data_IF_092043879845
#
_entry.id   IF_092043879845
#
_cell.length_a   1.000
_cell.length_b   1.000
_cell.length_c   1.000
_cell.angle_alpha   90.00
_cell.angle_beta   90.00
_cell.angle_gamma   90.00
#
_symmetry.space_group_name_H-M   'P 1'
#
loop_
_entity.id
_entity.type
_entity.pdbx_description
1 polymer ?
#
# COMPACT_ATOMS: atom_id res chain seq x y z
N UNK A 1 -10.10 24.93 11.78
CA UNK A 1 -9.09 25.91 12.80
C UNK A 1 -9.96 26.56 13.74
N UNK A 2 -9.39 26.76 14.94
CA UNK A 2 -10.07 27.34 16.13
C UNK A 2 -9.12 28.95 16.26
N UNK A 3 -9.65 29.77 16.35
CA UNK A 3 -8.90 31.24 16.72
C UNK A 3 -9.48 31.86 18.14
N UNK A 4 -7.93 32.58 18.74
CA UNK A 4 -8.73 32.81 20.28
C UNK A 4 -9.51 34.14 20.00
N UNK A 5 -10.12 34.59 21.51
CA UNK A 5 -11.31 35.58 21.57
C UNK A 5 -10.71 36.66 21.71
N UNK A 6 -10.99 37.99 20.34
CA UNK A 6 -10.77 38.78 20.04
C UNK A 6 -12.14 39.66 21.08
N UNK A 7 -11.54 40.90 21.85
CA UNK A 7 -12.28 41.66 22.71
C UNK A 7 -12.48 42.84 22.02
N UNK A 8 -13.88 43.92 21.80
CA UNK A 8 -14.02 45.12 21.73
C UNK A 8 -15.03 45.42 22.78
N UNK A 9 -13.99 46.05 23.58
CA UNK A 9 -15.15 46.78 24.64
C UNK A 9 -16.31 47.99 24.18
N UNK A 10 -15.55 48.33 22.92
CA UNK A 10 -16.82 49.42 22.19
C UNK A 10 -17.99 48.89 21.40
N UNK A 11 -17.61 47.98 20.80
CA UNK A 11 -18.61 47.82 19.37
C UNK A 11 -18.23 46.15 19.01
N UNK A 12 -19.72 45.83 20.57
CA UNK A 12 -19.73 44.44 19.58
C UNK A 12 -20.17 43.90 19.07
N UNK A 13 -20.61 42.57 17.85
CA UNK A 13 -19.58 41.64 17.90
C UNK A 13 -17.64 41.97 16.93
N UNK A 14 -16.99 40.93 17.78
CA UNK A 14 -15.75 40.81 16.34
C UNK A 14 -16.05 40.07 15.29
N UNK A 15 -15.51 40.10 14.09
CA UNK A 15 -15.17 39.07 13.15
C UNK A 15 -14.14 38.85 12.38
N UNK A 16 -13.93 37.00 12.56
CA UNK A 16 -12.71 36.43 12.10
C UNK A 16 -12.78 36.48 10.76
N UNK A 17 -11.71 36.34 9.91
CA UNK A 17 -11.30 36.35 8.56
C UNK A 17 -10.11 34.83 8.56
N UNK A 18 -10.50 34.19 8.35
CA UNK A 18 -9.64 32.58 7.81
C UNK A 18 -8.65 32.74 7.04
N UNK A 19 -7.80 33.05 6.43
CA UNK A 19 -7.03 33.58 4.76
C UNK A 19 -5.88 32.39 4.98
N UNK A 20 -6.41 31.80 3.68
CA UNK A 20 -5.83 30.43 3.09
C UNK A 20 -4.73 30.59 2.35
N UNK A 21 -3.45 30.05 2.71
CA UNK A 21 -1.92 31.05 2.50
C UNK A 21 -1.83 30.31 1.18
N UNK A 22 -1.51 29.11 1.64
CA UNK A 22 -0.65 27.71 0.72
C UNK A 22 -1.08 26.13 1.09
N UNK A 23 -0.69 25.33 0.07
CA UNK A 23 -0.51 23.73 0.11
C UNK A 23 1.17 23.65 -0.33
N UNK A 24 1.44 23.41 1.07
CA UNK A 24 3.02 23.85 0.86
C UNK A 24 3.39 21.83 -0.10
N UNK A 25 2.77 21.16 -0.02
CA UNK A 25 2.79 19.56 -0.20
C UNK A 25 1.55 19.50 -1.75
N UNK A 26 1.09 20.53 -2.32
CA UNK A 26 0.55 20.72 -3.57
C UNK A 26 -0.77 20.27 -3.49
N UNK A 27 -1.51 20.26 -2.06
CA UNK A 27 -3.18 20.34 -2.80
C UNK A 27 -3.80 21.25 -2.87
N UNK A 28 -5.10 20.79 -3.61
CA UNK A 28 -5.78 22.13 -4.15
C UNK A 28 -7.11 21.86 -3.29
N UNK A 29 -7.80 22.72 -3.13
CA UNK A 29 -9.18 22.95 -2.56
C UNK A 29 -9.26 24.06 -1.32
N UNK A 30 -8.29 24.38 -1.01
CA UNK A 30 -8.00 25.73 0.02
C UNK A 30 -9.01 26.86 0.16
N UNK A 31 -9.67 27.18 0.76
CA UNK A 31 -10.64 28.60 0.67
C UNK A 31 -10.61 29.08 2.08
N UNK A 32 -10.50 30.60 1.39
CA UNK A 32 -10.82 31.80 2.52
C UNK A 32 -12.19 31.34 3.41
N UNK A 33 -12.61 31.73 5.12
CA UNK A 33 -13.51 31.96 5.24
C UNK A 33 -14.60 32.78 5.09
N UNK A 34 -14.83 33.91 4.38
CA UNK A 34 -15.07 35.26 4.49
C UNK A 34 -15.03 35.78 5.80
N UNK A 35 -15.52 36.33 6.07
CA UNK A 35 -15.84 37.11 7.72
C UNK A 35 -16.70 36.53 8.68
N UNK A 36 -16.67 35.98 9.76
CA UNK A 36 -17.37 35.44 10.24
C UNK A 36 -17.62 35.98 11.90
N UNK A 37 -18.78 35.84 12.39
CA UNK A 37 -18.99 36.29 14.07
C UNK A 37 -18.14 34.81 14.97
N UNK A 38 -17.56 33.46 14.04
CA UNK A 38 -17.20 32.39 14.33
C UNK A 38 -16.09 31.84 14.82
N UNK A 39 -15.25 32.12 16.01
CA UNK A 39 -13.81 31.75 16.49
C UNK A 39 -13.02 30.30 15.83
N UNK A 40 -13.97 29.57 14.37
CA UNK A 40 -13.75 28.67 14.13
C UNK A 40 -13.97 28.88 12.91
N UNK A 41 -13.31 27.72 11.76
CA UNK A 41 -13.42 27.74 10.25
C UNK A 41 -13.28 26.25 9.99
N UNK A 42 -14.00 25.62 8.94
CA UNK A 42 -13.84 24.57 8.49
C UNK A 42 -13.93 24.93 7.07
N UNK A 43 -12.63 24.40 6.28
CA UNK A 43 -12.59 24.33 4.85
C UNK A 43 -13.00 23.14 4.41
N UNK A 44 -13.61 23.12 3.52
CA UNK A 44 -14.39 21.41 2.86
C UNK A 44 -13.89 22.27 1.48
N UNK A 45 -13.65 20.14 0.68
CA UNK A 45 -13.03 20.46 -0.60
C UNK A 45 -11.46 19.96 -0.69
N UNK A 46 -10.95 20.04 0.42
CA UNK A 46 -9.84 19.48 0.32
C UNK A 46 -9.22 18.26 0.30
N UNK A 47 -8.09 18.26 -0.50
CA UNK A 47 -7.34 16.91 -0.91
C UNK A 47 -6.67 16.48 0.56
N UNK A 48 -7.16 14.28 0.02
CA UNK A 48 -6.84 13.99 1.31
C UNK A 48 -4.91 14.25 1.76
N UNK A 49 -4.59 13.90 2.69
CA UNK A 49 -3.07 13.85 2.96
C UNK A 49 -2.21 15.00 2.36
N UNK A 50 -2.61 16.10 2.60
CA UNK A 50 -1.62 17.40 2.19
C UNK A 50 -1.98 18.53 3.27
N UNK A 51 -0.79 18.67 3.46
CA UNK A 51 -0.40 20.28 4.46
C UNK A 51 -1.26 21.73 3.94
N UNK A 52 -2.17 22.33 4.47
CA UNK A 52 -2.92 23.54 4.94
C UNK A 52 -2.64 24.52 5.19
N UNK A 53 -1.91 25.78 5.15
CA UNK A 53 -1.41 26.97 5.84
C UNK A 53 -2.92 28.27 5.75
N UNK A 54 -3.03 28.70 7.46
CA UNK A 54 -4.06 29.38 7.51
C UNK A 54 -3.23 30.39 8.37
N UNK A 55 -4.10 32.28 8.34
CA UNK A 55 -3.77 32.53 9.15
C UNK A 55 -4.74 33.63 9.44
N UNK A 56 -5.20 34.11 10.81
CA UNK A 56 -6.69 34.88 11.20
C UNK A 56 -6.13 36.70 11.43
N UNK A 57 -7.31 36.86 10.94
CA UNK A 57 -7.62 38.13 11.41
C UNK A 57 -9.28 38.17 11.76
N UNK A 58 -8.66 39.75 12.81
CA UNK A 58 -9.86 40.23 13.04
C UNK A 58 -10.37 41.25 12.86
N UNK A 59 -11.36 42.12 12.94
CA UNK A 59 -12.60 43.13 13.01
C UNK A 59 -13.52 43.58 14.18
N UNK A 60 -13.36 44.85 14.40
CA UNK A 60 -14.83 45.16 14.99
C UNK A 60 -16.20 45.34 13.94
N UNK A 61 -16.94 45.60 14.52
CA UNK A 61 -18.34 45.80 14.21
C UNK A 61 -18.69 47.29 13.67
N UNK A 62 -17.64 47.89 13.40
CA UNK A 62 -17.94 49.11 12.64
C UNK A 62 -18.62 49.48 11.46
N UNK A 63 -19.01 50.49 10.95
CA UNK A 63 -19.13 51.04 9.46
C UNK A 63 -18.03 51.27 8.79
N UNK A 64 -16.89 51.43 9.62
CA UNK A 64 -15.71 51.31 8.81
C UNK A 64 -14.75 50.43 9.75
N UNK A 65 -14.64 49.00 9.97
CA UNK A 65 -13.99 48.27 10.34
C UNK A 65 -12.61 48.59 10.41
N UNK A 66 -12.14 48.33 11.50
CA UNK A 66 -10.52 48.55 11.81
C UNK A 66 -10.12 47.00 11.70
N UNK A 67 -9.18 46.45 10.32
CA UNK A 67 -8.52 45.14 11.08
C UNK A 67 -7.47 44.91 11.45
N UNK A 68 -6.75 44.09 12.39
CA UNK A 68 -5.89 43.31 12.78
C UNK A 68 -5.25 43.30 11.67
N UNK A 69 -3.74 43.31 12.40
CA UNK A 69 -2.49 42.47 11.45
C UNK A 69 -2.94 40.92 11.52
N UNK A 70 -2.13 40.55 10.41
CA UNK A 70 -2.72 38.84 10.49
C UNK A 70 -1.98 37.97 11.58
N UNK A 71 -2.36 37.07 12.25
CA UNK A 71 -1.99 35.99 13.24
C UNK A 71 -0.43 35.91 12.14
N UNK A 72 0.09 35.83 13.48
CA UNK A 72 1.99 34.71 13.31
C UNK A 72 2.34 33.64 14.11
N UNK A 73 2.69 32.86 13.49
CA UNK A 73 2.93 31.83 12.63
C UNK A 73 1.82 31.89 12.01
N UNK A 74 2.14 31.68 10.03
CA UNK A 74 0.93 30.43 9.56
C UNK A 74 0.59 29.40 10.04
N UNK A 75 -0.25 28.56 10.34
CA UNK A 75 -0.30 27.56 11.24
C UNK A 75 -0.64 26.87 9.85
N UNK A 76 0.02 25.42 10.12
CA UNK A 76 0.33 24.41 9.26
C UNK A 76 -0.70 23.39 9.47
N UNK A 77 -1.07 22.51 9.25
CA UNK A 77 -2.04 20.98 9.35
C UNK A 77 -2.34 19.88 8.23
N UNK A 78 -2.25 18.77 8.41
CA UNK A 78 -2.42 18.13 7.37
C UNK A 78 -4.13 17.72 7.35
N UNK A 79 -4.37 17.29 5.87
CA UNK A 79 -5.77 16.73 6.18
C UNK A 79 -4.94 15.25 6.42
N UNK A 80 -5.91 14.32 6.61
CA UNK A 80 -6.59 13.23 6.99
C UNK A 80 -5.99 12.20 5.85
N UNK A 81 -5.24 11.40 6.10
CA UNK A 81 -5.33 10.22 4.52
C UNK A 81 -6.20 9.90 4.38
N UNK A 82 -6.56 9.69 3.27
CA UNK A 82 -7.96 8.38 2.65
C UNK A 82 -7.72 6.97 2.70
N UNK A 83 -8.49 6.23 3.42
CA UNK A 83 -8.10 4.48 3.46
C UNK A 83 -7.92 3.75 2.26
N UNK A 84 -6.80 2.92 1.96
CA UNK A 84 -6.30 2.81 0.59
C UNK A 84 -7.42 1.74 0.29
N UNK A 85 -7.82 1.81 -0.93
CA UNK A 85 -8.80 0.68 -1.63
C UNK A 85 -8.06 -0.27 -2.17
N UNK A 86 -8.89 -1.47 -1.46
CA UNK A 86 -8.76 -2.71 -2.11
C UNK A 86 -8.20 -2.96 -3.60
N UNK A 87 -7.44 -4.13 -4.00
CA UNK A 87 -7.18 -4.61 -5.41
C UNK A 87 -6.82 -5.81 -5.38
N UNK A 88 -7.14 -6.69 -6.41
CA UNK A 88 -6.75 -7.64 -6.89
C UNK A 88 -5.51 -8.19 -6.63
N UNK A 89 -5.14 -9.13 -5.81
CA UNK A 89 -3.85 -9.88 -5.78
C UNK A 89 -3.16 -10.31 -7.03
N UNK A 90 -1.78 -10.27 -6.97
CA UNK A 90 -1.21 -10.63 -8.70
C UNK A 90 0.32 -11.37 -7.97
N UNK A 91 0.77 -11.82 -9.35
CA UNK A 91 2.12 -12.55 -9.16
C UNK A 91 2.71 -14.13 -7.96
N UNK A 92 1.23 -14.10 -7.98
CA UNK A 92 0.54 -15.38 -7.06
C UNK A 92 2.02 -16.51 -7.68
N UNK A 93 2.73 -16.99 -6.47
CA UNK A 93 3.45 -18.23 -6.88
C UNK A 93 3.42 -19.32 -5.83
N UNK A 94 4.24 -20.21 -5.64
CA UNK A 94 4.19 -21.33 -4.84
C UNK A 94 4.17 -20.74 -3.46
N UNK A 95 5.25 -19.61 -3.07
CA UNK A 95 6.11 -18.98 -2.25
C UNK A 95 5.52 -17.66 -1.77
N UNK A 96 5.07 -16.80 -2.61
CA UNK A 96 4.89 -15.11 -2.83
C UNK A 96 3.62 -15.10 -3.09
N UNK A 97 2.48 -14.16 -2.64
CA UNK A 97 1.52 -13.22 -3.51
C UNK A 97 1.80 -11.65 -3.13
N UNK A 98 1.94 -11.42 -4.28
CA UNK A 98 1.72 -10.08 -4.42
C UNK A 98 0.23 -9.02 -3.71
N UNK A 99 0.24 -8.23 -2.94
CA UNK A 99 -1.47 -7.99 -2.23
C UNK A 99 -0.79 -6.36 -2.85
N UNK A 100 -2.18 -5.98 -3.71
CA UNK A 100 -2.71 -5.13 -4.05
C UNK A 100 -3.48 -3.58 -3.13
N UNK A 101 -3.08 -2.46 -3.45
CA UNK A 101 -3.84 -1.46 -3.20
C UNK A 101 -4.00 -0.49 -3.98
N UNK A 102 -4.89 0.41 -3.71
CA UNK A 102 -5.11 1.77 -4.67
C UNK A 102 -4.27 2.83 -3.23
N UNK A 103 -3.84 4.17 -4.26
CA UNK A 103 -3.97 5.04 -3.30
C UNK A 103 -5.06 5.90 -2.56
N UNK A 104 -6.16 5.60 -3.82
CA UNK A 104 -7.32 6.12 -2.95
C UNK A 104 -7.17 7.70 -2.85
N UNK A 105 -6.39 8.73 -4.14
CA UNK A 105 -6.09 9.96 -3.98
C UNK A 105 -5.36 10.55 -3.17
N UNK A 106 -4.82 9.71 -2.06
CA UNK A 106 -3.63 10.21 -1.22
C UNK A 106 -2.54 10.40 -2.41
N UNK A 107 -1.24 11.08 -1.81
CA UNK A 107 0.08 11.46 -3.24
C UNK A 107 0.60 10.47 -2.88
N UNK A 108 1.39 10.49 -3.50
CA UNK A 108 2.46 9.51 -4.33
C UNK A 108 3.61 9.42 -3.13
N UNK A 109 3.78 9.85 -2.15
CA UNK A 109 4.69 10.13 -1.04
C UNK A 109 4.12 9.58 0.44
N UNK A 110 2.52 8.90 0.22
CA UNK A 110 1.39 8.38 1.20
C UNK A 110 2.47 6.84 1.66
N UNK A 111 2.50 6.75 2.83
CA UNK A 111 3.12 5.64 3.55
C UNK A 111 2.00 4.82 3.80
N UNK A 112 2.12 3.11 3.19
CA UNK A 112 1.51 1.94 3.31
C UNK A 112 1.82 1.35 4.14
N UNK A 113 0.91 0.36 5.25
CA UNK A 113 1.57 -0.73 5.98
C UNK A 113 0.70 -1.90 5.45
N UNK A 114 0.70 -2.90 5.34
CA UNK A 114 0.02 -4.07 4.64
C UNK A 114 0.53 -4.99 5.81
N UNK A 115 -0.31 -6.04 6.28
CA UNK A 115 -0.18 -6.91 7.56
C UNK A 115 -0.68 -8.33 6.57
N UNK A 116 0.04 -9.36 6.40
CA UNK A 116 -0.84 -10.74 6.02
C UNK A 116 -1.33 -11.38 7.99
N UNK A 117 -2.83 -10.89 8.05
CA UNK A 117 -3.72 -11.70 9.26
C UNK A 117 -3.71 -12.93 9.36
N UNK A 118 -3.19 -13.63 9.02
CA UNK A 118 -2.72 -15.49 9.04
C UNK A 118 -1.78 -15.79 9.67
N UNK A 119 -0.72 -14.53 9.35
CA UNK A 119 0.66 -15.23 9.84
C UNK A 119 1.15 -14.08 10.46
N UNK A 120 0.90 -12.93 10.88
CA UNK A 120 1.29 -11.92 11.22
C UNK A 120 2.36 -10.90 11.30
N UNK A 121 2.51 -10.92 10.27
CA UNK A 121 4.01 -10.44 9.29
C UNK A 121 3.49 -9.11 8.61
N UNK A 122 4.48 -8.36 8.62
CA UNK A 122 3.77 -6.82 7.77
C UNK A 122 4.41 -6.42 6.58
N UNK A 123 4.50 -5.18 5.72
CA UNK A 123 5.85 -4.74 5.14
C UNK A 123 6.60 -4.40 5.03
N UNK A 124 6.54 -3.34 6.68
CA UNK A 124 6.97 -2.18 7.02
C UNK A 124 6.14 -1.51 6.14
N UNK A 125 6.61 0.36 6.59
CA UNK A 125 5.68 1.37 6.23
C UNK A 125 6.40 1.46 4.61
N UNK A 126 5.70 1.40 3.57
CA UNK A 126 6.14 1.66 1.91
C UNK A 126 5.37 2.75 1.01
N UNK A 127 5.46 3.14 0.37
CA UNK A 127 5.19 3.90 -0.41
C UNK A 127 4.81 3.76 -1.61
N UNK A 128 5.15 2.43 -1.60
CA UNK A 128 4.44 1.32 -3.10
C UNK A 128 3.21 0.97 -2.27
N UNK A 129 1.84 0.86 -3.54
CA UNK A 129 0.79 0.57 -3.67
C UNK A 129 0.50 -1.39 -3.50
N UNK A 130 1.49 -1.83 -3.07
CA UNK A 130 1.72 -3.01 -3.08
C UNK A 130 2.94 -3.87 -2.53
N UNK A 131 2.96 -5.15 -1.77
CA UNK A 131 3.57 -6.13 -0.86
C UNK A 131 3.66 -7.30 -1.79
N UNK A 132 5.08 -7.63 -1.89
CA UNK A 132 5.21 -8.81 -2.08
C UNK A 132 5.51 -9.92 -1.32
N UNK A 133 4.61 -10.88 -0.22
CA UNK A 133 4.52 -11.60 0.61
C UNK A 133 5.13 -12.73 0.28
N UNK A 134 6.40 -12.78 0.88
CA UNK A 134 7.03 -14.02 0.44
C UNK A 134 7.57 -15.11 1.56
N UNK A 135 8.08 -15.94 1.56
CA UNK A 135 8.15 -17.02 2.08
C UNK A 135 6.87 -18.14 2.59
N UNK A 136 5.95 -17.95 2.32
CA UNK A 136 4.63 -18.59 1.98
C UNK A 136 4.69 -20.10 1.78
N UNK A 137 3.90 -20.95 2.40
CA UNK A 137 3.43 -22.40 2.24
C UNK A 137 3.15 -22.62 0.92
N UNK A 138 3.32 -23.42 0.01
CA UNK A 138 2.58 -23.68 -1.13
C UNK A 138 1.11 -24.06 -1.06
N UNK A 139 -0.26 -23.76 -1.57
CA UNK A 139 -1.79 -24.61 -1.51
C UNK A 139 -2.42 -24.17 -0.25
N UNK A 140 -1.71 -23.16 0.20
CA UNK A 140 -2.27 -22.34 1.78
C UNK A 140 -2.90 -21.07 1.31
N UNK A 141 -3.95 -20.89 2.19
CA UNK A 141 -4.52 -19.52 1.70
C UNK A 141 -3.84 -18.61 3.35
N UNK A 142 -4.22 -17.61 2.57
CA UNK A 142 -3.44 -16.21 3.14
C UNK A 142 -4.60 -15.20 3.11
N UNK A 143 -4.49 -14.09 4.21
CA UNK A 143 -5.66 -13.15 4.88
C UNK A 143 -4.72 -11.64 4.90
N UNK A 144 -5.36 -10.50 3.88
CA UNK A 144 -4.20 -9.33 3.90
C UNK A 144 -5.15 -7.83 3.94
N UNK A 145 -4.88 -7.19 4.88
CA UNK A 145 -5.19 -5.56 5.75
C UNK A 145 -4.16 -4.92 5.25
N UNK A 146 -4.74 -3.36 4.54
CA UNK A 146 -3.49 -2.48 4.68
C UNK A 146 -4.27 -1.22 4.86
N UNK A 147 -3.34 -0.08 5.92
CA UNK A 147 -3.69 1.10 6.37
C UNK A 147 -3.01 1.85 5.41
N UNK A 148 -3.14 3.53 5.63
CA UNK A 148 -2.42 4.56 4.97
C UNK A 148 -1.79 5.23 6.47
N UNK A 149 -1.03 6.42 6.58
CA UNK A 149 -0.47 7.61 7.42
C UNK A 149 -0.55 9.00 6.92
N UNK A 150 -0.89 9.70 7.07
CA UNK A 150 -1.24 11.33 6.72
C UNK A 150 0.49 12.03 7.02
N UNK A 151 1.16 13.02 6.58
CA UNK A 151 2.25 13.73 6.94
C UNK A 151 2.57 13.67 8.21
N UNK A 152 1.35 13.83 8.96
CA UNK A 152 1.56 14.15 10.36
C UNK A 152 2.04 12.47 11.37
N UNK A 153 1.83 11.26 10.78
CA UNK A 153 1.75 10.01 11.35
C UNK A 153 0.02 9.52 11.23
N UNK A 154 -0.55 10.29 11.44
CA UNK A 154 -1.78 10.10 11.75
C UNK A 154 -2.03 8.82 11.04
N UNK A 155 -2.56 7.60 11.22
CA UNK A 155 -3.00 6.22 10.82
C UNK A 155 -4.60 6.17 10.41
N UNK A 156 -4.92 5.54 8.94
CA UNK A 156 -6.45 4.94 8.84
C UNK A 156 -6.73 4.13 9.42
N UNK A 157 -7.97 4.07 9.24
CA UNK A 157 -8.46 2.39 9.35
C UNK A 157 -8.02 1.61 9.01
N UNK A 158 -8.05 0.21 9.29
CA UNK A 158 -7.58 -1.16 8.27
C UNK A 158 -8.58 -1.31 7.03
N UNK A 159 -8.13 -1.07 5.80
CA UNK A 159 -9.00 -1.76 4.65
C UNK A 159 -9.00 -3.06 4.36
N UNK A 160 -9.73 -4.20 4.00
CA UNK A 160 -9.92 -5.74 4.21
C UNK A 160 -8.85 -5.72 2.60
N UNK A 161 -8.08 -6.59 2.25
CA UNK A 161 -8.12 -6.83 0.94
C UNK A 161 -8.60 -8.31 0.47
N UNK A 162 -8.71 -9.33 1.88
CA UNK A 162 -9.61 -10.45 1.29
C UNK A 162 -8.12 -11.17 1.56
N UNK A 163 -8.29 -12.31 0.97
CA UNK A 163 -7.79 -13.30 0.90
C UNK A 163 -7.71 -14.56 -0.31
N UNK A 164 -5.97 -15.08 -0.59
CA UNK A 164 -5.55 -15.46 -1.46
C UNK A 164 -4.91 -16.74 -1.19
N UNK A 165 -4.83 -17.40 -2.27
CA UNK A 165 -3.96 -19.09 -2.03
C UNK A 165 -3.23 -18.89 -2.60
N UNK A 166 -1.94 -19.34 -2.21
CA UNK A 166 -0.61 -19.71 -3.07
C UNK A 166 -1.00 -20.90 -4.03
N UNK A 167 -0.18 -20.95 -5.40
CA UNK A 167 0.44 -22.19 -6.02
C UNK A 167 0.06 -23.42 -5.12
N UNK A 168 -0.70 -24.64 -5.58
CA UNK A 168 -0.20 -26.19 -5.36
C UNK A 168 0.78 -26.48 -5.20
N UNK A 169 1.31 -26.90 -4.00
CA UNK A 169 2.77 -27.57 -4.36
C UNK A 169 2.64 -29.09 -5.17
N UNK A 170 3.44 -29.21 -6.34
CA UNK A 170 3.77 -30.10 -7.06
C UNK A 170 5.15 -30.79 -7.24
N UNK A 171 5.35 -32.08 -7.55
CA UNK A 171 6.99 -32.18 -7.56
C UNK A 171 7.02 -31.85 -8.75
N UNK A 172 8.86 -31.90 -9.50
CA UNK A 172 9.20 -31.52 -10.21
C UNK A 172 10.54 -32.81 -10.46
N UNK A 173 9.70 -33.32 -11.68
CA UNK A 173 10.14 -35.00 -12.23
C UNK A 173 11.61 -34.55 -13.44
N UNK A 174 12.41 -34.93 -13.25
CA UNK A 174 13.28 -34.92 -14.20
C UNK A 174 14.26 -36.19 -14.70
N UNK A 175 14.04 -36.51 -15.53
CA UNK A 175 14.56 -38.26 -16.43
C UNK A 175 15.61 -38.32 -17.04
N UNK A 176 17.04 -38.42 -17.15
CA UNK A 176 18.07 -38.85 -17.84
C UNK A 176 18.32 -39.98 -17.96
N UNK A 177 19.17 -40.16 -19.43
CA UNK A 177 19.46 -41.78 -19.40
C UNK A 177 21.13 -41.60 -20.47
N UNK A 178 21.65 -41.94 -20.18
CA UNK A 178 22.98 -42.06 -20.65
C UNK A 178 23.74 -44.25 -20.93
N UNK A 179 24.50 -44.28 -22.07
CA UNK A 179 25.03 -45.19 -22.64
C UNK A 179 26.07 -45.11 -22.51
N UNK A 180 27.11 -46.15 -22.16
CA UNK A 180 28.34 -46.36 -22.20
C UNK A 180 28.86 -48.22 -22.76
N UNK A 181 29.90 -48.43 -23.06
CA UNK A 181 30.91 -47.20 -24.00
C UNK A 181 29.89 -46.48 -24.96
N UNK A 182 29.74 -45.29 -25.34
CA UNK A 182 30.03 -44.42 -26.42
C UNK A 182 31.43 -44.06 -27.15
N UNK A 183 31.79 -44.09 -28.30
CA UNK A 183 30.91 -45.07 -29.28
C UNK A 183 30.93 -46.77 -29.29
N UNK A 184 29.65 -47.34 -28.97
CA UNK A 184 29.95 -49.09 -29.01
C UNK A 184 29.79 -49.84 -30.12
N UNK A 185 31.11 -50.54 -30.42
CA UNK A 185 30.98 -51.35 -31.42
C UNK A 185 30.00 -52.51 -31.51
N UNK A 186 29.40 -52.41 -32.64
CA UNK A 186 28.62 -53.71 -33.19
C UNK A 186 28.77 -54.91 -32.72
N UNK A 187 27.83 -55.66 -31.71
CA UNK A 187 27.52 -56.97 -31.13
C UNK A 187 28.65 -56.79 -29.65
N UNK A 188 28.62 -55.92 -28.95
CA UNK A 188 29.44 -55.39 -27.91
C UNK A 188 28.30 -55.44 -26.99
N UNK A 189 28.69 -55.07 -25.81
CA UNK A 189 27.55 -54.91 -24.48
C UNK A 189 27.32 -53.50 -24.06
N UNK A 190 26.68 -53.03 -24.44
CA UNK A 190 26.41 -51.55 -24.05
C UNK A 190 25.58 -51.26 -22.79
N UNK A 191 25.66 -50.32 -21.82
CA UNK A 191 24.88 -50.14 -20.26
C UNK A 191 24.71 -48.57 -20.29
N UNK A 192 22.91 -48.63 -20.22
CA UNK A 192 22.53 -47.83 -19.95
C UNK A 192 22.26 -47.68 -18.70
N UNK A 193 22.59 -46.15 -18.12
CA UNK A 193 21.98 -45.48 -16.86
C UNK A 193 21.00 -44.77 -16.96
N UNK A 194 19.66 -45.09 -16.60
CA UNK A 194 18.70 -44.05 -16.05
C UNK A 194 18.76 -43.35 -14.73
N UNK A 195 18.59 -42.39 -14.73
CA UNK A 195 18.28 -41.20 -13.80
C UNK A 195 17.11 -40.32 -13.41
N UNK A 196 16.52 -40.71 -12.73
CA UNK A 196 15.12 -40.38 -12.19
C UNK A 196 15.30 -39.20 -10.92
N UNK A 197 15.08 -37.99 -11.10
CA UNK A 197 15.11 -37.04 -9.81
C UNK A 197 13.42 -36.50 -9.57
N UNK A 198 13.36 -36.10 -8.35
CA UNK A 198 12.32 -34.59 -7.96
C UNK A 198 13.32 -34.14 -7.24
N UNK A 199 13.31 -32.69 -8.27
CA UNK A 199 12.93 -31.30 -7.30
C UNK A 199 12.69 -30.62 -6.29
N UNK A 200 11.21 -31.64 -6.60
CA UNK A 200 10.49 -31.38 -5.30
C UNK A 200 9.75 -30.09 -5.76
N UNK A 201 8.83 -29.26 -5.00
CA UNK A 201 8.87 -29.74 -2.68
C UNK A 201 7.97 -30.76 -3.12
N UNK A 202 6.96 -31.05 -3.45
CA UNK A 202 6.63 -32.30 -3.07
C UNK A 202 6.49 -33.89 -3.73
N UNK A 203 6.46 -35.14 -2.74
CA UNK A 203 6.52 -36.24 -3.69
C UNK A 203 5.76 -36.28 -4.49
N UNK A 204 6.24 -37.10 -5.83
CA UNK A 204 5.18 -37.33 -6.70
C UNK A 204 4.56 -38.78 -6.35
N UNK A 205 3.44 -38.77 -6.59
CA UNK A 205 2.52 -40.10 -6.35
C UNK A 205 1.95 -40.61 -8.37
N UNK A 206 2.07 -41.76 -7.71
CA UNK A 206 1.19 -42.19 -9.15
C UNK A 206 2.68 -42.44 -10.59
N UNK A 207 3.66 -42.33 -10.29
CA UNK A 207 4.88 -42.78 -11.45
C UNK A 207 4.85 -43.22 -11.82
N UNK A 208 4.76 -43.83 -12.81
CA UNK A 208 5.89 -44.98 -13.64
C UNK A 208 6.84 -44.44 -14.82
N UNK A 209 7.45 -45.09 -14.67
CA UNK A 209 8.63 -44.55 -16.27
C UNK A 209 8.58 -45.96 -17.28
N UNK A 210 8.60 -45.62 -18.03
CA UNK A 210 8.53 -46.50 -18.94
C UNK A 210 9.86 -46.70 -19.75
N UNK A 211 10.75 -47.03 -20.17
CA UNK A 211 12.01 -47.38 -21.04
C UNK A 211 12.02 -48.48 -22.08
N UNK A 212 11.22 -48.41 -23.20
CA UNK A 212 10.85 -49.33 -24.45
C UNK A 212 12.68 -49.80 -25.01
N UNK A 213 13.24 -50.81 -24.86
CA UNK A 213 14.41 -50.81 -25.42
C UNK A 213 14.28 -52.08 -26.37
N UNK A 214 14.19 -51.89 -27.55
CA UNK A 214 14.52 -52.47 -29.02
C UNK A 214 15.14 -53.23 -28.98
N UNK A 215 15.17 -54.42 -28.85
CA UNK A 215 15.72 -55.43 -29.38
C UNK A 215 16.66 -55.75 -31.12
N UNK A 216 17.70 -54.90 -31.20
CA UNK A 216 18.52 -55.25 -32.54
C UNK A 216 17.91 -56.67 -33.20
N UNK A 217 17.66 -56.92 -34.21
CA UNK A 217 17.64 -58.07 -34.85
C UNK A 217 18.87 -58.58 -35.76
#
# INVERSE_FOLDING_TARGET
MLAATATDSESPPVSYFFDFVDSPTGGTGGSDSSWQSETSYTDTGLQPNHQYGYWVKARDSAPTPNETNPSTPVIYEYTLANAPGASSFSDVTRTSIRANWTANGNPSWTEYLCENTTNGTDSGWTTNTYWDCTGLNCGASYSFRVKAKNGDGVETGWTNLGSQSTMQCSADLSVSKTGEPDPVTAGNRITYIITVSNAGPSNAANVTLTDDVELAA
#
